data_IF_809610586275
#
_entry.id   IF_809610586275
#
_cell.length_a   1.000
_cell.length_b   1.000
_cell.length_c   1.000
_cell.angle_alpha   90.00
_cell.angle_beta   90.00
_cell.angle_gamma   90.00
#
_symmetry.space_group_name_H-M   'P 1'
#
loop_
_entity.id
_entity.type
_entity.pdbx_description
1 polymer ?
#
# COMPACT_ATOMS: atom_id res chain seq x y z
N UNK A 1 75.84 -177.48 14.94
CA UNK A 1 74.52 -176.95 15.37
C UNK A 1 74.71 -175.79 16.65
N UNK A 2 75.40 -175.35 17.21
CA UNK A 2 75.40 -173.97 17.38
C UNK A 2 75.80 -172.80 17.29
N UNK A 3 76.41 -173.27 15.93
CA UNK A 3 77.37 -171.73 15.08
C UNK A 3 76.14 -171.34 14.08
N UNK A 4 75.65 -172.20 13.38
CA UNK A 4 74.54 -172.18 11.94
C UNK A 4 73.22 -170.90 12.86
N UNK A 5 72.99 -171.60 13.88
CA UNK A 5 71.79 -170.62 14.48
C UNK A 5 72.61 -168.77 15.20
N UNK A 6 73.59 -168.76 14.80
CA UNK A 6 74.45 -167.20 15.34
C UNK A 6 74.47 -166.41 13.89
N UNK A 7 74.62 -167.38 12.61
CA UNK A 7 74.29 -166.58 11.22
C UNK A 7 73.41 -166.63 10.73
N UNK A 8 71.96 -167.05 10.90
CA UNK A 8 70.83 -167.00 10.80
C UNK A 8 70.40 -165.56 11.42
N UNK A 9 70.52 -165.88 13.31
CA UNK A 9 70.29 -164.41 13.60
C UNK A 9 70.72 -163.19 13.39
N UNK A 10 72.16 -162.97 13.16
CA UNK A 10 72.54 -161.41 12.15
C UNK A 10 72.43 -161.42 11.03
N UNK A 11 71.83 -162.56 9.94
CA UNK A 11 70.84 -162.24 8.75
C UNK A 11 69.80 -161.52 8.94
N UNK A 12 68.99 -162.24 9.54
CA UNK A 12 67.44 -161.57 10.38
C UNK A 12 67.52 -160.18 10.53
N UNK A 13 68.46 -159.96 11.65
CA UNK A 13 69.21 -158.84 12.26
C UNK A 13 68.90 -156.97 11.26
N UNK A 14 69.93 -157.65 9.82
CA UNK A 14 70.42 -156.93 9.06
C UNK A 14 69.01 -156.61 8.05
N UNK A 15 68.11 -157.64 7.51
CA UNK A 15 67.34 -157.44 6.90
C UNK A 15 65.97 -156.54 8.49
N UNK A 16 66.40 -156.89 9.71
CA UNK A 16 64.71 -155.76 10.66
C UNK A 16 65.29 -154.32 10.19
N UNK A 17 66.77 -154.73 10.18
CA UNK A 17 67.38 -152.56 10.47
C UNK A 17 67.26 -152.20 8.89
N UNK A 18 66.96 -152.41 7.64
CA UNK A 18 66.86 -152.60 6.26
C UNK A 18 65.50 -151.85 6.32
N UNK A 19 64.75 -152.97 6.69
CA UNK A 19 63.09 -152.80 6.48
C UNK A 19 62.61 -151.31 7.68
N UNK A 20 63.42 -151.17 8.85
CA UNK A 20 63.29 -149.86 9.36
C UNK A 20 63.43 -148.73 8.71
N UNK A 21 64.45 -148.70 7.91
CA UNK A 21 65.09 -147.66 6.86
C UNK A 21 63.92 -147.18 6.14
N UNK A 22 63.63 -148.30 5.23
CA UNK A 22 62.23 -147.88 4.27
C UNK A 22 61.31 -147.60 4.99
N UNK A 23 60.99 -148.09 6.11
CA UNK A 23 59.61 -147.99 6.67
C UNK A 23 59.49 -145.89 7.23
N UNK A 24 61.11 -145.30 7.63
CA UNK A 24 61.05 -144.18 7.95
C UNK A 24 61.08 -143.23 6.68
N UNK A 25 61.58 -143.83 5.90
CA UNK A 25 61.42 -143.00 4.32
C UNK A 25 60.38 -142.65 4.01
N UNK A 26 59.14 -143.76 4.10
CA UNK A 26 57.52 -143.67 3.64
C UNK A 26 57.06 -143.06 4.33
N UNK A 27 57.34 -142.91 5.78
CA UNK A 27 56.63 -141.78 7.14
C UNK A 27 57.11 -140.68 6.82
N UNK A 28 57.72 -140.11 5.88
CA UNK A 28 58.30 -138.41 5.48
C UNK A 28 57.64 -138.23 4.32
N UNK A 29 57.46 -139.06 3.52
CA UNK A 29 57.00 -138.86 2.05
C UNK A 29 55.02 -138.43 2.34
N UNK A 30 54.70 -139.31 3.37
CA UNK A 30 53.29 -139.51 3.16
C UNK A 30 53.25 -138.15 4.49
N UNK A 31 54.16 -137.42 5.31
CA UNK A 31 53.97 -136.44 5.68
C UNK A 31 53.88 -134.68 4.89
N UNK A 32 54.96 -135.26 4.09
CA UNK A 32 55.20 -133.93 3.34
C UNK A 32 53.63 -133.76 2.06
N UNK A 33 53.11 -135.10 1.46
CA UNK A 33 51.79 -135.09 0.83
C UNK A 33 50.88 -134.39 1.65
N UNK A 34 50.56 -134.85 2.94
CA UNK A 34 49.32 -134.22 3.77
C UNK A 34 49.45 -132.79 3.76
N UNK A 35 50.80 -132.00 3.99
CA UNK A 35 50.73 -130.63 4.15
C UNK A 35 50.53 -130.35 2.80
N UNK A 36 51.25 -130.55 1.92
CA UNK A 36 50.71 -130.30 0.52
C UNK A 36 49.02 -129.94 0.12
N UNK A 37 47.97 -131.19 0.59
CA UNK A 37 46.99 -131.45 0.35
C UNK A 37 45.98 -130.43 1.29
N UNK A 38 46.42 -129.73 2.62
CA UNK A 38 45.90 -128.88 3.41
C UNK A 38 45.59 -127.57 2.94
N UNK A 39 47.35 -127.49 2.26
CA UNK A 39 47.44 -125.69 1.51
C UNK A 39 46.78 -125.50 -0.29
N UNK A 40 46.33 -127.00 -0.49
CA UNK A 40 45.97 -126.63 -1.78
C UNK A 40 44.31 -126.91 -1.64
N UNK A 41 43.91 -127.13 -0.86
CA UNK A 41 42.54 -126.84 -0.12
C UNK A 41 41.76 -125.82 0.52
N UNK A 42 42.67 -125.29 1.14
CA UNK A 42 42.43 -124.11 1.92
C UNK A 42 42.79 -122.55 0.30
N UNK A 43 43.04 -122.76 -0.73
CA UNK A 43 43.27 -121.83 -1.76
C UNK A 43 42.32 -121.72 -2.38
N UNK A 44 41.25 -123.84 -2.78
CA UNK A 44 40.21 -123.56 -3.47
C UNK A 44 39.03 -123.12 -2.90
N UNK A 45 38.75 -123.04 -1.54
CA UNK A 45 37.89 -122.24 -0.65
C UNK A 45 37.58 -120.77 -1.11
N UNK A 46 39.00 -120.21 -1.10
CA UNK A 46 39.11 -118.77 -0.93
C UNK A 46 38.19 -118.52 -2.49
N UNK A 47 39.09 -118.72 -3.41
CA UNK A 47 38.42 -118.50 -5.22
C UNK A 47 36.91 -118.90 -5.00
N UNK A 48 36.23 -120.15 -4.40
CA UNK A 48 34.98 -119.99 -4.52
C UNK A 48 34.23 -119.34 -3.82
N UNK A 49 34.64 -118.72 -2.94
CA UNK A 49 33.78 -117.74 -2.01
C UNK A 49 33.89 -116.23 -3.14
N UNK A 50 35.15 -115.66 -4.00
CA UNK A 50 35.28 -114.83 -4.52
C UNK A 50 34.34 -114.38 -5.69
N UNK A 51 34.56 -115.80 -6.20
CA UNK A 51 33.64 -116.02 -7.55
C UNK A 51 32.21 -115.78 -7.04
N UNK A 52 31.35 -116.46 -5.97
CA UNK A 52 30.32 -116.37 -5.69
C UNK A 52 29.59 -114.98 -5.44
N UNK A 53 30.59 -114.33 -4.55
CA UNK A 53 30.29 -112.26 -4.24
C UNK A 53 30.23 -111.97 -5.60
N UNK A 54 31.27 -112.42 -6.42
CA UNK A 54 31.45 -111.42 -7.92
C UNK A 54 30.18 -111.37 -8.68
N UNK A 55 29.47 -112.54 -8.42
CA UNK A 55 28.26 -113.28 -9.31
C UNK A 55 27.13 -112.55 -8.65
N UNK A 56 27.13 -112.60 -7.46
CA UNK A 56 25.77 -111.99 -6.62
C UNK A 56 25.77 -110.37 -7.13
N UNK A 57 26.79 -110.00 -7.11
CA UNK A 57 27.27 -108.06 -7.43
C UNK A 57 26.56 -107.91 -8.88
N UNK A 58 26.96 -108.65 -9.82
CA UNK A 58 26.71 -108.49 -10.89
C UNK A 58 25.37 -109.20 -11.27
N UNK A 59 24.48 -109.97 -10.89
CA UNK A 59 22.79 -109.83 -10.55
C UNK A 59 22.47 -108.54 -9.75
N UNK A 60 22.87 -107.94 -9.22
CA UNK A 60 22.22 -106.83 -8.38
C UNK A 60 22.55 -105.59 -9.03
N UNK A 61 23.49 -105.40 -10.49
CA UNK A 61 23.47 -104.05 -11.18
C UNK A 61 22.75 -104.80 -12.65
N UNK A 62 22.27 -106.24 -12.60
CA UNK A 62 21.39 -106.03 -13.72
C UNK A 62 19.84 -105.83 -13.18
N UNK A 63 19.63 -106.29 -12.24
CA UNK A 63 18.18 -106.19 -11.61
C UNK A 63 18.29 -103.95 -11.85
N UNK A 64 19.16 -103.70 -11.24
CA UNK A 64 19.02 -102.02 -11.02
C UNK A 64 19.26 -101.70 -12.50
N UNK A 65 19.77 -102.09 -13.42
CA UNK A 65 19.78 -101.88 -14.75
C UNK A 65 18.26 -101.99 -15.83
N UNK A 66 17.67 -103.42 -14.97
CA UNK A 66 16.22 -103.75 -15.42
C UNK A 66 15.54 -102.64 -14.97
N UNK A 67 15.58 -102.31 -13.77
CA UNK A 67 14.34 -101.38 -12.95
C UNK A 67 14.60 -100.26 -13.41
N UNK A 68 15.61 -99.55 -13.99
CA UNK A 68 15.95 -98.39 -14.14
C UNK A 68 15.66 -98.54 -16.13
N UNK A 69 15.09 -99.73 -16.96
CA UNK A 69 14.63 -99.92 -18.04
C UNK A 69 13.19 -100.13 -17.87
N UNK A 70 12.70 -100.58 -17.15
CA UNK A 70 11.23 -100.94 -17.06
C UNK A 70 10.07 -100.11 -17.71
N UNK A 71 10.65 -98.84 -18.35
CA UNK A 71 9.84 -97.92 -18.91
C UNK A 71 9.77 -97.79 -20.63
N UNK A 72 10.66 -99.44 -20.65
CA UNK A 72 11.31 -99.33 -21.96
C UNK A 72 11.97 -98.37 -23.38
N UNK A 73 12.51 -97.37 -22.40
CA UNK A 73 13.34 -96.80 -23.28
C UNK A 73 14.76 -96.67 -22.89
N UNK A 74 15.50 -96.44 -24.22
CA UNK A 74 16.72 -96.37 -24.04
C UNK A 74 17.74 -95.06 -23.58
N UNK A 75 18.75 -94.98 -23.36
CA UNK A 75 19.31 -94.20 -22.62
C UNK A 75 19.15 -92.47 -24.21
N UNK A 76 19.04 -92.98 -25.40
CA UNK A 76 18.94 -92.18 -26.12
C UNK A 76 17.31 -91.78 -26.48
N UNK A 77 16.45 -92.95 -26.33
CA UNK A 77 15.37 -92.14 -26.02
C UNK A 77 14.78 -91.29 -25.29
N UNK A 78 15.53 -90.68 -23.93
CA UNK A 78 15.10 -90.33 -23.29
C UNK A 78 16.01 -88.87 -23.69
N UNK A 79 16.91 -88.93 -24.04
CA UNK A 79 17.74 -87.79 -24.70
C UNK A 79 16.86 -87.20 -25.53
N UNK A 80 16.17 -88.17 -26.71
CA UNK A 80 14.96 -87.37 -27.74
C UNK A 80 13.80 -86.63 -27.09
N UNK A 81 13.08 -87.42 -26.39
CA UNK A 81 12.18 -86.93 -24.94
C UNK A 81 12.54 -85.85 -24.29
N UNK A 82 13.68 -85.33 -23.60
CA UNK A 82 14.15 -83.93 -23.47
C UNK A 82 14.32 -83.46 -24.05
N UNK A 83 15.00 -83.51 -25.78
CA UNK A 83 14.70 -82.24 -26.66
C UNK A 83 13.69 -82.02 -27.17
N UNK A 84 12.32 -83.53 -26.79
CA UNK A 84 11.12 -82.41 -27.63
C UNK A 84 10.30 -81.58 -26.42
N UNK A 85 10.36 -82.08 -25.49
CA UNK A 85 10.00 -81.29 -24.56
C UNK A 85 10.14 -80.16 -24.07
N UNK A 86 11.98 -80.00 -24.56
CA UNK A 86 12.66 -78.45 -24.60
C UNK A 86 12.40 -78.04 -25.80
N UNK A 87 12.16 -78.29 -26.69
CA UNK A 87 11.49 -77.73 -27.37
C UNK A 87 9.95 -77.17 -27.99
N UNK A 88 9.28 -78.32 -27.20
CA UNK A 88 7.93 -77.59 -26.57
C UNK A 88 7.88 -76.20 -25.40
N UNK A 89 8.43 -76.41 -24.74
CA UNK A 89 8.70 -75.14 -23.68
C UNK A 89 9.22 -74.28 -24.20
N UNK A 90 10.20 -74.12 -25.13
CA UNK A 90 10.97 -72.70 -25.78
C UNK A 90 9.91 -72.27 -26.63
N UNK A 91 8.92 -73.43 -27.30
CA UNK A 91 7.95 -72.55 -28.35
C UNK A 91 6.97 -71.88 -27.29
N UNK A 92 6.37 -72.84 -25.85
CA UNK A 92 5.69 -72.07 -25.32
C UNK A 92 5.89 -70.69 -24.61
N UNK A 93 7.85 -70.44 -24.09
CA UNK A 93 8.07 -69.34 -23.37
C UNK A 93 8.01 -67.78 -25.08
N UNK A 94 8.40 -68.52 -26.56
CA UNK A 94 8.13 -67.45 -26.85
C UNK A 94 7.01 -66.82 -27.21
N UNK A 95 6.12 -68.15 -26.99
CA UNK A 95 4.37 -67.53 -27.28
C UNK A 95 3.84 -66.52 -25.80
N UNK A 96 4.44 -66.53 -24.69
CA UNK A 96 4.22 -66.23 -23.48
C UNK A 96 4.75 -64.94 -23.59
N UNK A 97 6.19 -64.47 -24.23
CA UNK A 97 6.60 -63.43 -24.56
C UNK A 97 5.55 -62.32 -25.55
N UNK A 98 5.65 -63.45 -26.38
CA UNK A 98 4.75 -61.98 -27.62
C UNK A 98 3.42 -61.55 -26.82
N UNK A 99 2.51 -62.74 -26.45
CA UNK A 99 1.33 -62.28 -25.38
C UNK A 99 1.81 -61.25 -24.58
N UNK A 100 2.61 -61.44 -23.97
CA UNK A 100 2.95 -59.70 -23.20
C UNK A 100 3.07 -58.61 -23.49
N UNK A 101 3.51 -58.87 -24.85
CA UNK A 101 4.22 -57.60 -26.22
C UNK A 101 2.72 -57.07 -26.37
N UNK A 102 2.01 -57.82 -26.81
CA UNK A 102 0.46 -57.74 -27.47
C UNK A 102 -0.54 -56.60 -26.38
N UNK A 103 -0.34 -57.46 -25.09
CA UNK A 103 -1.04 -56.90 -23.31
C UNK A 103 -0.49 -55.33 -23.55
N UNK A 104 1.24 -55.28 -23.34
CA UNK A 104 1.72 -54.02 -23.09
C UNK A 104 1.04 -53.46 -24.54
N UNK A 105 1.14 -53.57 -24.97
CA UNK A 105 0.73 -52.55 -26.43
C UNK A 105 -1.18 -52.23 -26.21
N UNK A 106 -1.72 -53.58 -26.56
CA UNK A 106 -3.19 -52.81 -26.41
C UNK A 106 -3.53 -52.62 -25.47
N UNK A 107 -3.50 -53.04 -23.86
CA UNK A 107 -4.51 -52.56 -22.64
C UNK A 107 -3.35 -51.55 -21.75
N UNK A 108 -2.01 -51.98 -21.76
CA UNK A 108 -0.96 -51.00 -20.54
C UNK A 108 -1.04 -49.60 -21.31
N UNK A 109 -0.49 -49.98 -22.41
CA UNK A 109 -0.14 -48.19 -23.15
C UNK A 109 -1.38 -47.42 -23.42
N UNK A 110 -2.52 -47.69 -23.59
CA UNK A 110 -3.92 -46.87 -23.58
C UNK A 110 -4.41 -46.77 -22.22
N UNK A 111 -4.34 -47.30 -21.58
CA UNK A 111 -4.76 -46.83 -20.13
C UNK A 111 -4.04 -46.03 -19.71
N UNK A 112 -2.58 -46.03 -19.80
CA UNK A 112 -1.77 -44.98 -19.34
C UNK A 112 -1.78 -43.56 -19.84
N UNK A 113 -1.83 -43.53 -21.70
CA UNK A 113 -1.94 -42.56 -22.17
C UNK A 113 -3.78 -41.68 -21.53
N UNK A 114 -4.82 -43.02 -21.42
CA UNK A 114 -6.29 -42.09 -21.05
C UNK A 114 -6.09 -41.14 -19.62
N UNK A 115 -4.96 -41.89 -18.68
CA UNK A 115 -4.84 -41.33 -16.99
C UNK A 115 -4.17 -40.10 -17.38
N UNK A 116 -3.24 -40.11 -18.50
CA UNK A 116 -2.24 -38.96 -18.81
C UNK A 116 -3.42 -37.78 -19.46
N UNK A 117 -4.11 -38.06 -20.17
CA UNK A 117 -5.15 -37.05 -20.77
C UNK A 117 -6.28 -36.69 -19.77
N UNK A 118 -6.75 -37.57 -18.78
CA UNK A 118 -7.72 -37.00 -17.50
C UNK A 118 -6.92 -36.17 -16.39
N UNK A 119 -5.64 -36.76 -16.34
CA UNK A 119 -4.99 -35.61 -15.24
C UNK A 119 -4.40 -34.73 -16.23
N UNK A 120 -4.20 -34.23 -17.61
CA UNK A 120 -4.33 -32.76 -18.41
C UNK A 120 -5.53 -32.14 -18.29
N UNK A 121 -7.05 -32.68 -18.39
CA UNK A 121 -8.15 -32.46 -18.58
C UNK A 121 -8.47 -31.35 -17.13
N UNK A 122 -8.38 -32.39 -16.04
CA UNK A 122 -8.03 -31.96 -14.29
C UNK A 122 -7.51 -30.38 -14.73
N UNK A 123 -6.17 -30.70 -14.99
CA UNK A 123 -5.53 -29.45 -14.60
C UNK A 123 -5.92 -28.12 -15.20
N UNK A 124 -6.40 -28.43 -16.65
CA UNK A 124 -6.89 -26.81 -17.78
C UNK A 124 -8.03 -26.78 -17.20
N UNK A 125 -8.88 -27.81 -16.67
CA UNK A 125 -10.50 -27.22 -15.97
C UNK A 125 -10.23 -26.78 -14.58
N UNK A 126 -9.08 -26.62 -13.67
CA UNK A 126 -8.52 -25.91 -12.63
C UNK A 126 -8.00 -24.40 -13.20
N UNK A 127 -7.16 -24.99 -14.41
CA UNK A 127 -6.54 -23.34 -14.70
C UNK A 127 -7.85 -22.71 -15.23
N UNK A 128 -8.57 -23.06 -16.22
CA UNK A 128 -10.19 -22.64 -16.60
C UNK A 128 -10.58 -21.35 -15.62
N UNK A 129 -11.10 -22.39 -14.18
CA UNK A 129 -11.57 -21.78 -12.93
C UNK A 129 -10.91 -21.19 -12.68
N UNK A 130 -9.84 -20.78 -11.95
CA UNK A 130 -8.22 -19.60 -11.94
C UNK A 130 -8.96 -18.60 -12.90
N UNK A 131 -9.01 -18.72 -13.91
CA UNK A 131 -8.96 -17.45 -14.98
C UNK A 131 -10.33 -16.92 -14.99
N UNK A 132 -11.12 -17.61 -14.63
CA UNK A 132 -12.88 -17.17 -14.78
C UNK A 132 -13.06 -16.30 -13.42
N UNK A 133 -12.58 -16.96 -12.44
CA UNK A 133 -12.34 -15.89 -11.38
C UNK A 133 -11.16 -14.80 -11.14
N UNK A 134 -10.11 -14.81 -11.81
CA UNK A 134 -9.12 -13.43 -12.02
C UNK A 134 -9.80 -12.34 -13.11
N UNK A 135 -11.08 -12.81 -13.39
CA UNK A 135 -11.53 -12.03 -14.65
C UNK A 135 -12.79 -11.42 -14.33
N UNK A 136 -13.72 -11.80 -13.12
CA UNK A 136 -14.47 -11.58 -12.30
C UNK A 136 -14.01 -10.46 -11.06
N UNK A 137 -12.55 -10.85 -10.45
CA UNK A 137 -11.87 -9.88 -9.62
C UNK A 137 -11.20 -8.98 -10.25
N UNK A 138 -11.03 -8.83 -11.72
CA UNK A 138 -10.46 -7.59 -12.24
C UNK A 138 -11.54 -6.52 -12.94
N UNK A 139 -12.91 -7.55 -13.28
CA UNK A 139 -14.45 -6.58 -13.81
C UNK A 139 -14.47 -5.74 -12.16
N UNK A 140 -14.69 -7.02 -11.34
CA UNK A 140 -15.29 -6.11 -9.64
C UNK A 140 -13.96 -4.76 -9.36
N UNK A 141 -12.87 -4.61 -9.97
CA UNK A 141 -11.79 -3.75 -9.68
C UNK A 141 -11.94 -2.61 -10.21
N UNK A 142 -12.27 -2.91 -11.36
CA UNK A 142 -12.68 -1.65 -12.83
C UNK A 142 -13.99 -1.15 -12.49
N UNK A 143 -15.02 -1.46 -11.98
CA UNK A 143 -15.93 -0.89 -12.06
C UNK A 143 -15.95 -0.78 -10.41
N UNK A 144 -15.29 -0.51 -9.58
CA UNK A 144 -14.80 0.61 -8.30
C UNK A 144 -14.07 1.60 -8.72
N UNK A 145 -13.30 1.60 -9.49
CA UNK A 145 -12.72 2.82 -10.20
C UNK A 145 -13.80 3.64 -11.09
N UNK A 146 -14.65 3.43 -11.51
CA UNK A 146 -15.53 3.79 -12.52
C UNK A 146 -16.57 4.14 -11.58
N UNK A 147 -16.72 3.83 -10.43
CA UNK A 147 -17.91 4.35 -9.48
C UNK A 147 -17.21 5.68 -9.44
N UNK A 148 -15.74 5.83 -8.47
CA UNK A 148 -15.34 6.75 -8.30
C UNK A 148 -14.92 7.76 -9.24
N UNK A 149 -14.70 7.89 -10.41
CA UNK A 149 -14.39 8.37 -10.97
C UNK A 149 -16.06 9.05 -11.55
N UNK A 150 -17.43 9.12 -11.29
CA UNK A 150 -18.51 9.77 -11.54
C UNK A 150 -18.26 10.73 -10.49
N UNK A 151 -17.54 10.55 -9.25
CA UNK A 151 -17.48 11.50 -8.26
C UNK A 151 -16.43 12.37 -8.41
N UNK A 152 -15.35 12.27 -9.23
CA UNK A 152 -15.14 13.48 -9.52
C UNK A 152 -15.15 14.01 -10.61
N UNK A 153 -16.13 14.20 -11.48
CA UNK A 153 -17.21 15.12 -12.50
C UNK A 153 -17.53 16.05 -11.41
N UNK A 154 -18.09 15.44 -10.28
CA UNK A 154 -19.15 16.36 -9.48
C UNK A 154 -18.45 17.48 -8.66
N UNK A 155 -16.74 16.78 -8.31
CA UNK A 155 -16.02 17.80 -7.46
C UNK A 155 -15.39 19.06 -8.82
N UNK A 156 -15.38 18.68 -9.78
CA UNK A 156 -15.04 19.57 -10.92
C UNK A 156 -15.90 20.72 -10.98
N UNK A 157 -17.25 20.36 -11.24
CA UNK A 157 -18.29 20.62 -11.51
C UNK A 157 -18.51 21.50 -10.23
N UNK A 158 -18.61 21.38 -9.04
CA UNK A 158 -18.55 22.20 -7.78
C UNK A 158 -17.52 23.18 -7.56
N UNK A 159 -16.22 22.59 -7.79
CA UNK A 159 -14.88 24.11 -8.22
C UNK A 159 -14.77 24.65 -9.17
N UNK A 160 -15.76 24.14 -10.25
CA UNK A 160 -15.82 25.45 -11.16
C UNK A 160 -16.96 26.72 -10.86
N UNK A 161 -17.97 26.22 -10.12
CA UNK A 161 -19.21 27.10 -9.56
C UNK A 161 -18.44 27.58 -8.59
N UNK A 162 -17.36 26.89 -7.51
CA UNK A 162 -17.14 28.21 -6.58
C UNK A 162 -15.98 29.04 -7.07
N UNK A 163 -15.20 28.70 -8.61
CA UNK A 163 -14.25 29.22 -9.03
C UNK A 163 -14.84 30.39 -9.28
N UNK A 164 -16.27 30.74 -10.25
CA UNK A 164 -16.98 31.46 -10.33
C UNK A 164 -17.70 32.50 -9.48
N UNK A 165 -17.99 32.00 -8.51
CA UNK A 165 -18.46 32.54 -7.27
C UNK A 165 -17.36 33.17 -6.34
N UNK A 166 -15.93 32.98 -6.52
CA UNK A 166 -15.07 33.38 -6.05
C UNK A 166 -14.50 34.41 -6.65
N UNK A 167 -14.70 34.65 -8.25
CA UNK A 167 -14.28 35.81 -9.15
C UNK A 167 -15.45 37.25 -8.95
N UNK A 168 -16.93 36.13 -8.81
CA UNK A 168 -17.47 37.57 -8.54
C UNK A 168 -17.71 38.22 -7.02
N UNK A 169 -17.25 37.62 -5.89
CA UNK A 169 -17.15 38.20 -4.88
C UNK A 169 -16.11 39.09 -4.42
N UNK A 170 -14.60 38.43 -5.09
CA UNK A 170 -13.75 39.53 -5.39
C UNK A 170 -14.06 40.82 -6.22
N UNK A 171 -14.82 40.68 -7.29
CA UNK A 171 -15.42 41.78 -7.80
C UNK A 171 -16.01 42.98 -7.46
N UNK A 172 -17.12 42.40 -6.53
CA UNK A 172 -18.03 42.96 -5.45
C UNK A 172 -16.91 43.58 -4.82
N UNK A 173 -15.98 42.50 -4.32
CA UNK A 173 -15.13 43.55 -3.06
C UNK A 173 -14.97 44.94 -3.97
N UNK A 174 -13.60 44.48 -4.80
CA UNK A 174 -13.07 45.68 -5.23
C UNK A 174 -13.79 46.83 -5.74
N UNK A 175 -14.98 46.64 -5.95
CA UNK A 175 -16.02 47.44 -6.25
C UNK A 175 -16.59 48.32 -4.97
N UNK A 176 -16.53 47.54 -3.91
CA UNK A 176 -16.84 48.55 -3.21
C UNK A 176 -15.79 48.89 -2.16
N UNK A 177 -14.53 49.00 -2.57
CA UNK A 177 -13.28 49.44 -1.75
C UNK A 177 -13.13 50.86 -2.82
N UNK A 178 -13.22 50.40 -3.82
CA UNK A 178 -13.90 51.45 -4.69
C UNK A 178 -14.40 53.21 -4.35
N UNK A 179 -15.49 52.28 -4.38
CA UNK A 179 -16.46 53.05 -4.19
C UNK A 179 -16.48 53.72 -2.44
N UNK A 180 -16.02 53.17 -1.62
CA UNK A 180 -15.11 53.71 -0.22
C UNK A 180 -14.34 55.01 -0.57
N UNK A 181 -12.71 54.42 -0.99
CA UNK A 181 -12.16 55.25 -1.47
C UNK A 181 -11.97 56.57 -2.18
N UNK A 182 -13.30 56.83 -3.32
CA UNK A 182 -13.88 57.38 -4.02
C UNK A 182 -14.82 58.36 -2.89
N UNK A 183 -15.48 58.04 -2.44
CA UNK A 183 -16.62 58.47 -1.50
C UNK A 183 -15.32 59.46 0.08
N UNK A 184 -14.37 59.01 0.59
CA UNK A 184 -13.64 59.97 1.59
C UNK A 184 -12.46 60.92 0.78
N UNK A 185 -12.05 60.28 -0.40
CA UNK A 185 -11.22 61.73 -1.74
C UNK A 185 -12.65 63.22 -1.76
N UNK A 186 -13.49 62.36 -2.08
CA UNK A 186 -14.46 63.80 -2.70
C UNK A 186 -15.33 64.40 -1.48
N UNK A 187 -15.25 63.59 -0.26
CA UNK A 187 -15.79 64.25 0.70
C UNK A 187 -14.27 65.00 1.65
N UNK A 188 -13.33 64.38 1.68
CA UNK A 188 -12.19 65.39 1.66
C UNK A 188 -12.04 66.47 0.81
N UNK A 189 -12.13 66.32 -0.18
CA UNK A 189 -11.99 67.56 -1.01
C UNK A 189 -13.38 68.46 -0.71
N UNK A 190 -14.49 68.20 -0.85
CA UNK A 190 -15.56 68.79 -0.73
C UNK A 190 -15.39 69.87 0.60
N UNK A 191 -14.67 69.39 1.69
CA UNK A 191 -14.55 70.00 3.18
C UNK A 191 -13.39 70.92 3.07
N UNK A 192 -12.45 70.62 2.00
CA UNK A 192 -11.77 71.63 1.76
C UNK A 192 -11.72 72.93 0.91
N UNK A 193 -12.44 72.23 0.19
CA UNK A 193 -13.11 73.22 -1.02
C UNK A 193 -13.83 74.44 -0.15
N UNK A 194 -14.96 73.69 1.00
CA UNK A 194 -16.01 74.81 2.17
C UNK A 194 -14.28 76.03 2.91
N UNK A 195 -13.60 75.05 3.68
CA UNK A 195 -12.80 75.44 4.54
C UNK A 195 -11.83 76.86 4.58
N UNK A 196 -11.25 77.09 3.15
CA UNK A 196 -10.68 77.66 2.67
C UNK A 196 -12.07 78.95 2.69
N UNK A 197 -12.83 79.28 1.44
CA UNK A 197 -13.64 80.37 1.24
C UNK A 197 -13.40 80.44 3.30
N UNK A 198 -14.53 79.80 4.00
CA UNK A 198 -15.23 80.02 5.16
C UNK A 198 -14.05 80.72 6.07
N UNK A 199 -12.71 80.35 6.18
CA UNK A 199 -11.35 80.84 6.99
C UNK A 199 -11.50 81.99 6.21
N UNK A 200 -11.44 82.38 4.98
CA UNK A 200 -11.05 83.83 4.81
C UNK A 200 -12.59 84.94 5.07
N UNK A 201 -13.38 84.26 4.83
CA UNK A 201 -14.33 85.09 4.58
C UNK A 201 -14.83 86.02 6.64
N UNK A 202 -14.73 84.44 7.66
CA UNK A 202 -14.53 84.74 9.20
C UNK A 202 -13.36 85.37 9.75
N UNK A 203 -12.33 85.32 9.37
CA UNK A 203 -10.74 86.42 9.29
C UNK A 203 -10.91 87.87 8.40
N UNK A 204 -11.24 87.81 7.57
CA UNK A 204 -11.43 89.50 7.09
C UNK A 204 -12.66 89.66 8.10
N UNK A 205 -13.99 89.31 8.31
CA UNK A 205 -14.97 89.73 9.18
C UNK A 205 -14.49 90.30 10.73
N UNK A 206 -13.38 89.36 11.21
CA UNK A 206 -13.09 89.15 12.66
C UNK A 206 -11.74 90.36 12.38
N UNK A 207 -10.96 90.51 11.47
CA UNK A 207 -10.50 91.99 10.75
C UNK A 207 -11.23 93.29 11.37
N UNK A 208 -12.38 93.11 11.11
CA UNK A 208 -13.26 94.12 11.13
C UNK A 208 -13.58 94.46 12.64
N UNK A 209 -13.92 93.42 12.89
CA UNK A 209 -14.50 93.11 14.39
C UNK A 209 -13.06 93.69 15.95
N UNK A 210 -12.43 93.16 15.52
CA UNK A 210 -11.40 93.23 16.48
C UNK A 210 -10.03 93.62 16.31
N UNK A 211 -9.65 93.79 14.96
CA UNK A 211 -8.48 94.37 14.22
C UNK A 211 -7.56 93.61 13.69
N UNK A 212 -6.83 94.51 12.81
CA UNK A 212 -6.08 93.30 11.95
C UNK A 212 -5.19 92.10 12.14
N UNK A 213 -4.99 92.00 13.35
CA UNK A 213 -3.77 91.69 13.53
C UNK A 213 -4.17 90.12 13.78
N UNK A 214 -5.40 89.71 13.76
CA UNK A 214 -6.28 88.28 14.36
C UNK A 214 -6.68 87.61 12.50
N UNK A 215 -5.94 86.43 12.85
CA UNK A 215 -6.60 85.29 11.98
C UNK A 215 -6.77 83.77 12.53
N UNK A 216 -8.23 83.68 12.22
CA UNK A 216 -8.58 82.27 12.71
C UNK A 216 -8.25 80.93 11.97
N UNK A 217 -7.73 80.03 12.56
CA UNK A 217 -7.55 78.64 11.79
C UNK A 217 -8.84 77.57 11.74
N UNK A 218 -8.79 77.19 11.18
CA UNK A 218 -9.65 75.79 11.09
C UNK A 218 -9.32 74.77 10.89
N UNK A 219 -10.00 73.91 11.46
CA UNK A 219 -9.21 72.44 11.43
C UNK A 219 -10.00 71.58 10.17
N UNK A 220 -9.97 70.52 9.56
CA UNK A 220 -10.22 70.03 8.93
C UNK A 220 -11.75 69.67 8.23
N UNK A 221 -12.59 69.88 9.94
CA UNK A 221 -13.97 69.52 9.48
C UNK A 221 -14.80 71.10 9.26
N UNK A 222 -14.29 71.90 8.89
CA UNK A 222 -14.86 73.28 8.44
C UNK A 222 -14.89 73.97 10.03
N UNK A 223 -14.25 73.67 11.40
CA UNK A 223 -14.59 74.26 12.61
C UNK A 223 -13.26 75.42 12.87
N UNK A 224 -13.97 76.66 13.12
CA UNK A 224 -12.99 77.32 14.13
C UNK A 224 -11.78 76.69 15.02
N UNK A 225 -11.07 76.52 15.35
CA UNK A 225 -10.03 75.88 16.31
C UNK A 225 -9.24 76.98 17.16
N UNK A 226 -8.77 77.80 16.49
CA UNK A 226 -7.60 78.94 17.05
C UNK A 226 -7.48 80.42 16.32
N UNK A 227 -7.15 81.29 16.89
CA UNK A 227 -6.74 82.48 16.34
C UNK A 227 -5.30 82.68 16.71
N UNK A 228 -4.92 83.09 15.53
CA UNK A 228 -3.35 83.46 15.62
C UNK A 228 -3.33 85.61 15.55
N UNK A 229 -1.84 85.54 16.54
CA UNK A 229 -1.52 86.94 16.10
C UNK A 229 -0.25 87.06 15.58
N UNK A 230 -0.78 87.81 13.75
CA UNK A 230 0.48 87.58 13.38
C UNK A 230 1.45 88.44 14.06
N UNK A 231 1.79 89.19 14.96
CA UNK A 231 2.59 89.73 14.93
C UNK A 231 3.62 89.33 16.25
N UNK A 232 3.16 88.00 16.83
CA UNK A 232 3.90 88.05 18.00
C UNK A 232 4.32 86.02 17.67
N UNK A 233 3.79 85.47 16.86
CA UNK A 233 3.55 83.86 16.53
C UNK A 233 2.93 83.24 17.08
N UNK A 234 2.02 83.64 18.16
CA UNK A 234 1.35 83.27 19.18
C UNK A 234 0.19 82.71 18.69
N UNK A 235 -0.48 81.97 19.41
CA UNK A 235 -1.84 80.86 19.06
C UNK A 235 -2.79 81.19 19.96
N UNK A 236 -3.96 81.27 20.22
CA UNK A 236 -4.64 80.41 21.51
C UNK A 236 -5.86 80.14 21.06
N UNK A 237 -6.50 78.67 21.78
CA UNK A 237 -7.38 78.03 21.38
C UNK A 237 -8.52 78.65 21.40
N UNK A 238 -9.74 78.78 20.66
CA UNK A 238 -11.14 79.31 20.66
C UNK A 238 -11.46 79.03 22.64
N UNK A 239 -11.51 78.31 23.01
CA UNK A 239 -11.71 78.09 24.47
C UNK A 239 -10.72 78.97 25.25
N UNK A 240 -9.77 79.31 25.01
CA UNK A 240 -8.93 80.33 25.92
C UNK A 240 -9.18 81.79 25.97
N UNK A 241 -10.02 81.49 24.55
CA UNK A 241 -10.72 83.51 24.67
C UNK A 241 -11.29 83.82 25.30
N UNK A 242 -11.04 85.26 26.02
CA UNK A 242 -12.65 85.58 26.22
C UNK A 242 -14.14 85.61 25.92
N UNK A 243 -14.81 85.38 26.52
CA UNK A 243 -16.36 85.01 26.21
C UNK A 243 -16.83 85.53 24.82
N UNK A 244 -16.70 87.07 25.32
CA UNK A 244 -17.39 87.85 24.07
C UNK A 244 -16.50 88.07 22.08
N UNK A 245 -15.46 87.20 22.79
CA UNK A 245 -14.21 87.08 21.57
C UNK A 245 -14.79 85.77 21.23
N UNK A 246 -14.68 84.34 21.68
CA UNK A 246 -15.65 83.03 21.43
C UNK A 246 -17.03 83.60 20.49
N UNK A 247 -17.72 83.97 21.35
CA UNK A 247 -19.22 84.50 20.73
C UNK A 247 -18.79 85.14 19.71
N UNK A 248 -18.08 85.97 19.48
CA UNK A 248 -17.79 86.85 17.77
C UNK A 248 -17.73 85.95 17.16
N UNK A 249 -16.44 85.17 17.28
CA UNK A 249 -16.01 84.03 16.51
C UNK A 249 -17.21 82.88 15.51
N UNK A 250 -17.76 83.15 16.54
CA UNK A 250 -18.98 81.90 16.23
C UNK A 250 -20.37 82.94 15.25
N UNK A 251 -20.33 83.89 15.73
CA UNK A 251 -21.43 84.69 15.52
C UNK A 251 -20.68 85.24 13.80
N UNK A 252 -19.79 84.91 13.62
CA UNK A 252 -18.97 84.96 11.80
C UNK A 252 -18.92 84.56 11.22
N UNK A 253 -18.89 83.16 11.96
CA UNK A 253 -18.79 81.92 11.38
C UNK A 253 -19.61 81.25 10.72
N UNK A 254 -21.13 81.89 11.80
CA UNK A 254 -22.45 81.52 11.15
C UNK A 254 -22.89 81.88 9.82
N UNK A 255 -22.18 83.43 9.78
CA UNK A 255 -22.64 84.30 9.10
C UNK A 255 -22.13 84.02 7.36
N UNK A 256 -20.65 83.56 7.75
CA UNK A 256 -19.87 83.01 6.83
C UNK A 256 -20.11 81.68 5.98
N UNK A 257 -20.53 80.71 6.75
CA UNK A 257 -21.53 79.41 6.34
C UNK A 257 -22.58 79.86 5.52
N UNK A 258 -23.86 80.88 6.03
CA UNK A 258 -25.10 80.99 5.23
C UNK A 258 -24.17 81.92 4.19
N UNK A 259 -23.21 82.64 4.27
CA UNK A 259 -23.08 83.55 2.40
C UNK A 259 -22.64 83.16 1.96
N UNK A 260 -21.63 81.50 2.11
CA UNK A 260 -21.29 80.23 1.22
C UNK A 260 -22.48 79.85 0.81
N UNK A 261 -23.17 79.33 1.64
CA UNK A 261 -24.07 78.63 0.88
C UNK A 261 -25.15 79.25 0.32
N UNK A 262 -25.37 80.55 0.18
CA UNK A 262 -26.33 81.71 -0.36
C UNK A 262 -26.39 81.72 -2.19
N UNK A 263 -24.95 80.74 -2.70
CA UNK A 263 -24.75 81.32 -3.93
C UNK A 263 -25.58 80.60 -4.75
N UNK A 264 -26.71 80.02 -4.42
CA UNK A 264 -27.87 79.44 -5.55
C UNK A 264 -29.44 80.13 -5.12
N UNK A 265 -29.34 79.65 -3.69
CA UNK A 265 -30.45 80.35 -2.94
C UNK A 265 -30.55 81.24 -1.73
N UNK A 266 -31.47 82.36 -1.35
CA UNK A 266 -31.20 83.09 0.02
C UNK A 266 -31.48 81.91 0.87
N UNK A 267 -30.37 81.89 1.91
CA UNK A 267 -30.34 80.76 3.46
C UNK A 267 -30.94 81.61 4.89
N UNK A 268 -31.71 80.85 5.04
CA UNK A 268 -32.29 81.30 6.46
C UNK A 268 -31.32 81.22 7.72
N UNK A 269 -30.60 82.22 8.27
CA UNK A 269 -29.78 81.87 9.38
C UNK A 269 -30.46 82.61 10.44
N UNK A 270 -30.96 81.62 11.81
CA UNK A 270 -31.26 82.10 12.81
C UNK A 270 -30.34 82.53 14.29
N UNK A 271 -30.53 83.43 14.79
CA UNK A 271 -29.14 83.83 15.50
C UNK A 271 -29.83 83.85 16.82
N UNK A 272 -29.34 83.50 18.26
CA UNK A 272 -30.24 83.45 19.61
C UNK A 272 -28.65 84.54 20.48
N UNK A 273 -29.14 85.83 20.68
CA UNK A 273 -28.35 86.37 21.22
C UNK A 273 -26.93 86.78 21.18
N UNK A 274 -26.68 86.83 20.06
CA UNK A 274 -25.28 86.73 19.08
C UNK A 274 -24.09 87.77 19.72
N UNK A 275 -24.95 88.52 20.33
CA UNK A 275 -23.49 89.99 20.85
C UNK A 275 -24.34 90.18 22.20
N UNK A 276 -24.62 89.30 22.63
CA UNK A 276 -24.77 89.08 24.68
C UNK A 276 -23.40 90.24 25.07
N UNK A 277 -22.09 89.24 24.93
CA UNK A 277 -21.11 90.13 25.60
C UNK A 277 -20.27 90.92 24.71
N UNK A 278 -20.64 91.57 23.91
CA UNK A 278 -19.94 92.24 23.29
C UNK A 278 -20.13 93.96 23.33
N UNK A 279 -18.76 94.20 23.65
CA UNK A 279 -18.27 96.07 24.26
C UNK A 279 -18.83 96.92 23.03
N UNK A 280 -19.37 98.12 23.17
CA UNK A 280 -20.18 99.16 22.43
C UNK A 280 -19.50 99.59 21.02
N UNK A 281 -18.38 99.37 21.48
CA UNK A 281 -16.95 99.69 20.10
C UNK A 281 -16.63 98.63 19.09
N UNK A 282 -16.95 97.60 19.63
CA UNK A 282 -17.12 96.20 18.46
C UNK A 282 -17.97 95.66 18.21
N UNK A 283 -19.81 96.04 19.19
CA UNK A 283 -21.09 96.18 18.95
C UNK A 283 -21.41 97.12 17.12
N UNK A 284 -21.14 97.84 16.91
CA UNK A 284 -21.20 98.31 16.17
C UNK A 284 -20.82 98.07 14.43
N UNK A 285 -19.53 97.55 14.65
CA UNK A 285 -18.31 97.02 13.56
C UNK A 285 -19.48 95.05 13.28
N UNK A 286 -19.92 94.94 14.37
CA UNK A 286 -20.63 93.24 14.34
C UNK A 286 -21.92 93.73 13.74
N UNK A 287 -22.99 94.66 13.97
CA UNK A 287 -24.10 95.35 13.63
C UNK A 287 -23.85 95.06 11.96
N UNK A 288 -23.01 96.40 11.48
CA UNK A 288 -22.39 96.52 9.98
C UNK A 288 -22.35 95.11 9.37
N UNK A 289 -21.49 94.04 9.96
CA UNK A 289 -21.58 93.05 8.80
C UNK A 289 -22.93 92.31 8.92
N UNK A 290 -23.50 92.23 10.02
CA UNK A 290 -25.19 92.08 10.37
C UNK A 290 -25.85 91.94 8.79
N UNK A 291 -25.56 93.92 8.88
CA UNK A 291 -26.29 94.24 7.90
C UNK A 291 -26.28 94.20 6.67
N UNK A 292 -24.62 93.87 6.22
CA UNK A 292 -24.07 93.65 4.38
C UNK A 292 -24.75 91.89 4.81
N UNK A 293 -25.04 91.42 5.31
CA UNK A 293 -25.06 89.84 5.60
C UNK A 293 -26.03 89.50 4.89
N UNK A 294 -27.39 90.21 5.85
CA UNK A 294 -28.83 91.00 5.40
C UNK A 294 -29.42 90.75 4.04
N UNK A 295 -28.41 91.59 2.83
CA UNK A 295 -28.44 91.47 1.79
C UNK A 295 -28.64 89.98 0.62
N UNK A 296 -27.58 89.09 1.57
CA UNK A 296 -27.91 88.24 1.04
C UNK A 296 -28.50 86.90 1.37
N UNK A 297 -29.03 87.25 2.34
CA UNK A 297 -29.56 86.23 4.17
C UNK A 297 -30.54 86.73 4.37
N UNK A 298 -31.47 85.54 4.85
CA UNK A 298 -32.98 85.49 5.53
C UNK A 298 -32.23 85.76 6.79
N UNK A 299 -31.99 86.73 7.61
CA UNK A 299 -31.64 86.44 9.34
C UNK A 299 -32.72 87.00 10.70
N UNK A 300 -32.88 86.01 10.87
CA UNK A 300 -33.71 86.15 12.22
C UNK A 300 -32.96 86.41 13.15
N UNK A 301 -32.83 87.41 14.00
CA UNK A 301 -32.44 87.00 15.64
C UNK A 301 -33.20 88.01 16.79
N UNK A 302 -33.27 86.49 17.90
CA UNK A 302 -34.21 86.30 18.83
C UNK A 302 -32.88 87.25 19.91
N UNK A 303 -33.56 87.70 20.68
CA UNK A 303 -32.89 88.76 21.84
C UNK A 303 -33.37 89.39 22.90
N UNK A 304 -32.98 89.25 23.78
CA UNK A 304 -33.39 90.09 25.01
C UNK A 304 -33.26 92.24 25.32
N UNK A 305 -32.40 91.83 24.25
CA UNK A 305 -31.93 93.16 24.42
C UNK A 305 -32.19 94.05 23.01
N UNK A 306 -33.17 94.44 23.07
CA UNK A 306 -33.22 95.01 21.45
C UNK A 306 -33.05 96.30 20.85
N UNK A 307 -32.22 96.57 22.42
CA UNK A 307 -31.26 98.35 21.88
C UNK A 307 -30.18 98.49 21.39
N UNK A 308 -29.41 96.83 21.33
CA UNK A 308 -28.68 96.67 20.32
C UNK A 308 -28.75 96.74 19.19
N UNK A 309 -29.81 96.73 18.60
CA UNK A 309 -30.23 96.29 17.13
C UNK A 309 -30.91 97.67 16.58
N UNK A 310 -31.44 98.50 17.55
CA UNK A 310 -32.02 99.68 17.26
C UNK A 310 -31.07 100.92 15.82
N UNK A 311 -29.83 100.24 15.93
CA UNK A 311 -28.79 100.86 15.03
C UNK A 311 -28.98 100.46 13.15
N UNK A 312 -29.95 99.02 13.37
CA UNK A 312 -30.09 98.74 12.26
C UNK A 312 -31.29 99.09 11.53
N UNK A 313 -31.61 99.75 10.17
CA UNK A 313 -32.73 101.06 9.58
C UNK A 313 -33.24 99.90 8.89
N UNK A 314 -32.54 99.04 8.44
CA UNK A 314 -33.75 97.59 7.71
C UNK A 314 -34.02 96.57 8.49
N UNK A 315 -33.67 96.66 9.76
CA UNK A 315 -34.72 95.95 10.69
C UNK A 315 -35.90 95.60 10.78
N UNK A 316 -36.42 94.68 11.08
CA UNK A 316 -38.39 94.62 11.56
C UNK A 316 -37.79 94.18 12.92
N UNK A 317 -38.65 94.56 13.75
CA UNK A 317 -38.75 94.58 15.13
C UNK A 317 -40.34 93.83 15.72
N UNK A 318 -40.23 92.79 15.97
CA UNK A 318 -41.35 91.85 16.46
C UNK A 318 -41.17 91.38 17.60
N UNK A 319 -42.67 92.07 18.47
CA UNK A 319 -42.10 91.72 20.23
C UNK A 319 -42.67 90.42 20.25
N UNK A 320 -42.00 89.76 21.06
CA UNK A 320 -42.30 88.26 21.67
C UNK A 320 -43.51 88.54 22.95
N UNK A 321 -44.64 88.77 22.69
CA UNK A 321 -46.05 88.95 23.74
C UNK A 321 -46.00 87.79 24.09
N UNK A 322 -46.11 87.31 25.51
CA UNK A 322 -46.36 86.23 26.33
C UNK A 322 -48.24 85.30 26.02
#
# INVERSE_FOLDING_TARGET
>A
AREELSKKINEIEEEIENIKTKKRGVEKELEDWKQNEEGVRGKIRELEKDIHGNSERMKEIKNVLDDLQKDGLSFEGRGKKLNEISLELDKKERALEGYKDEVEEIEEKPIRDLKECESRVERLQEDIHKLENGIAEANGRLNAILANLKDTNKIEEELEFLRDREQRLETEAYAVELLSDLMHFYRSEAIRNLTEPVQKMVTEDLKRVVGTKYAVKFDEGVKPVSVGVSKYKTEALIDDLSFGTEEQIWYLFRLALGRLLSSEERQLVVLDDPLANTDPSRLHRALQILEEAAKKLQIIVVTCDVDKYNWLPTANFVPLES
#
